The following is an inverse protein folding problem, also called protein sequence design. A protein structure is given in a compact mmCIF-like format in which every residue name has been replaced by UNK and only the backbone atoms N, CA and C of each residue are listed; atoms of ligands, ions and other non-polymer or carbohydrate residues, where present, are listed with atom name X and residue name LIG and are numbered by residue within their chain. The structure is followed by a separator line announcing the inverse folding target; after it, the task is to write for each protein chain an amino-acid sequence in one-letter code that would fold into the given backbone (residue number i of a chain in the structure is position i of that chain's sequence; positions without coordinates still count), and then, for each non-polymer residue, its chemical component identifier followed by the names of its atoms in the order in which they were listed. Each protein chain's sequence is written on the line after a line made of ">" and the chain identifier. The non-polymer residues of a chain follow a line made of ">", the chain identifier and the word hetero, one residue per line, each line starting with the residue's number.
data_IF_269354955885
#
_entry.id   IF_269354955885
#
_cell.length_a   1.000
_cell.length_b   1.000
_cell.length_c   1.000
_cell.angle_alpha   90.00
_cell.angle_beta   90.00
_cell.angle_gamma   90.00
#
_symmetry.space_group_name_H-M   'P 1'
#
loop_
_entity.id
_entity.type
_entity.pdbx_description
1 polymer ?
#
# COMPACT_ATOMS: atom_id res chain seq x y z
N UNK A 1 -33.04 19.71 -20.61
CA UNK A 1 -31.73 18.72 -20.55
C UNK A 1 -31.67 17.37 -19.37
N UNK A 2 -31.75 16.37 -19.75
CA UNK A 2 -31.82 15.27 -19.42
C UNK A 2 -30.76 14.98 -18.46
N UNK A 3 -30.79 14.76 -16.94
CA UNK A 3 -29.68 14.69 -16.39
C UNK A 3 -28.88 13.71 -16.71
N UNK A 4 -27.65 13.37 -17.08
CA UNK A 4 -26.73 12.51 -17.24
C UNK A 4 -26.59 11.54 -15.78
N UNK A 5 -27.39 10.32 -16.28
CA UNK A 5 -26.92 8.55 -15.40
C UNK A 5 -25.67 9.52 -14.56
N UNK A 6 -25.32 9.37 -13.43
CA UNK A 6 -24.52 9.02 -12.49
C UNK A 6 -24.12 7.77 -11.91
N UNK A 7 -22.63 7.72 -12.39
CA UNK A 7 -22.07 6.27 -12.10
C UNK A 7 -23.16 5.25 -10.94
N UNK A 8 -23.41 4.21 -11.51
CA UNK A 8 -24.19 3.68 -10.40
C UNK A 8 -22.92 2.93 -9.50
N UNK A 9 -21.61 2.97 -9.08
CA UNK A 9 -20.60 3.03 -8.37
C UNK A 9 -20.80 3.96 -7.71
N UNK A 10 -20.76 4.65 -7.28
CA UNK A 10 -20.86 5.66 -5.96
C UNK A 10 -21.75 5.64 -5.81
N UNK A 11 -23.07 5.35 -6.19
CA UNK A 11 -24.11 5.41 -5.46
C UNK A 11 -24.62 4.23 -4.12
N UNK A 12 -23.31 2.99 -4.75
CA UNK A 12 -23.46 1.89 -4.02
C UNK A 12 -22.46 2.39 -2.73
N UNK A 13 -21.67 2.92 -2.78
CA UNK A 13 -20.46 3.36 -1.93
C UNK A 13 -20.96 3.95 -0.69
N UNK A 14 -22.02 5.24 -1.27
CA UNK A 14 -22.52 5.97 0.15
C UNK A 14 -23.63 5.38 0.63
N UNK A 15 -23.72 3.84 0.84
CA UNK A 15 -24.55 3.08 2.03
C UNK A 15 -24.30 3.44 2.95
N UNK A 16 -25.12 4.09 4.00
CA UNK A 16 -24.58 4.51 5.86
C UNK A 16 -23.87 3.45 5.93
N UNK A 17 -22.95 4.32 6.79
CA UNK A 17 -21.91 3.40 7.35
C UNK A 17 -21.71 2.42 8.66
N UNK A 18 -22.51 1.64 8.58
CA UNK A 18 -22.76 0.37 9.11
C UNK A 18 -21.47 0.05 9.56
N UNK A 19 -20.50 0.12 10.91
CA UNK A 19 -19.45 -0.04 11.32
C UNK A 19 -19.04 -1.47 11.24
N UNK A 20 -18.86 -1.88 10.23
CA UNK A 20 -18.58 -3.50 9.63
C UNK A 20 -17.61 -4.02 10.85
N UNK A 21 -17.64 -5.20 11.50
CA UNK A 21 -16.81 -5.57 12.35
C UNK A 21 -15.70 -6.19 11.46
N UNK A 22 -14.17 -5.48 11.82
CA UNK A 22 -13.13 -5.71 11.10
C UNK A 22 -12.13 -6.42 11.64
N UNK A 23 -11.83 -7.28 10.61
CA UNK A 23 -10.56 -8.81 11.50
C UNK A 23 -9.63 -8.68 10.57
N UNK A 24 -8.39 -8.03 11.80
CA UNK A 24 -6.98 -7.50 11.67
C UNK A 24 -6.24 -8.18 11.83
N UNK A 25 -5.13 -9.12 10.79
CA UNK A 25 -4.24 -9.49 11.16
C UNK A 25 -2.99 -8.71 10.87
N UNK A 26 -2.23 -8.33 11.67
CA UNK A 26 -0.94 -7.45 11.48
C UNK A 26 0.68 -8.56 11.48
N UNK A 27 1.00 -8.26 10.86
CA UNK A 27 2.81 -8.71 10.35
C UNK A 27 3.58 -7.82 10.17
N UNK A 28 4.44 -7.70 10.70
CA UNK A 28 5.67 -6.84 10.57
C UNK A 28 6.53 -7.74 9.67
N UNK A 29 7.12 -6.71 8.81
CA UNK A 29 8.24 -6.84 7.82
C UNK A 29 9.56 -5.91 7.67
N UNK A 30 10.23 -5.94 8.99
CA UNK A 30 11.86 -5.24 8.88
C UNK A 30 12.92 -5.49 8.20
N UNK A 31 12.46 -4.84 6.65
CA UNK A 31 13.53 -5.04 5.61
C UNK A 31 13.79 -4.18 4.58
N UNK A 32 15.27 -3.42 4.75
CA UNK A 32 15.44 -2.22 3.71
C UNK A 32 16.16 -2.64 2.99
N UNK A 33 16.37 -4.52 2.52
CA UNK A 33 17.94 -4.88 1.89
C UNK A 33 17.05 -4.13 0.06
N UNK A 34 15.87 -4.02 -0.46
CA UNK A 34 15.53 -3.59 -1.34
C UNK A 34 15.89 -1.91 -2.02
N UNK A 35 16.46 -1.53 -1.23
CA UNK A 35 16.84 0.25 -1.32
C UNK A 35 18.67 0.25 -0.67
N UNK A 36 19.26 1.36 -0.90
CA UNK A 36 20.23 1.81 -0.42
C UNK A 36 20.72 2.25 1.13
N UNK A 37 19.36 2.91 1.57
CA UNK A 37 19.44 3.02 2.63
C UNK A 37 18.43 2.69 4.17
N UNK A 38 19.20 2.44 5.36
CA UNK A 38 18.82 1.60 6.07
C UNK A 38 18.09 2.74 7.03
N UNK A 39 17.43 2.07 7.97
CA UNK A 39 15.98 2.78 8.66
C UNK A 39 14.37 2.45 8.82
N UNK A 40 14.23 1.93 7.43
CA UNK A 40 12.57 2.02 7.79
C UNK A 40 12.71 0.30 8.17
N UNK A 41 13.42 -0.37 8.41
CA UNK A 41 13.68 -2.09 9.04
C UNK A 41 12.76 -1.58 10.54
N UNK A 42 12.83 -0.30 11.13
CA UNK A 42 12.60 -0.11 12.55
C UNK A 42 10.91 0.68 12.50
N UNK A 43 10.46 1.15 10.97
CA UNK A 43 8.85 0.75 10.82
C UNK A 43 7.96 0.11 11.69
N UNK A 44 7.76 -0.76 11.44
CA UNK A 44 7.31 -1.89 12.11
C UNK A 44 7.02 -1.87 13.06
N UNK A 45 7.93 -1.50 13.90
CA UNK A 45 7.56 -1.91 15.55
C UNK A 45 7.95 0.13 15.97
N UNK A 46 8.36 1.17 15.27
CA UNK A 46 7.22 2.28 15.30
C UNK A 46 6.30 2.46 15.67
N UNK A 47 5.37 2.23 14.63
CA UNK A 47 3.82 2.06 14.34
C UNK A 47 2.93 1.24 15.45
N UNK A 48 3.69 0.35 15.72
CA UNK A 48 2.85 -0.43 16.62
C UNK A 48 3.48 -0.01 18.36
N UNK A 49 4.12 0.73 18.00
CA UNK A 49 4.16 1.78 19.73
C UNK A 49 3.91 3.05 19.83
N UNK A 50 3.28 3.60 18.65
CA UNK A 50 2.24 4.48 18.43
C UNK A 50 1.31 4.43 18.68
N UNK A 51 0.89 3.04 19.29
CA UNK A 51 -0.66 2.28 19.76
C UNK A 51 -1.45 1.64 18.65
N UNK A 52 -0.93 1.76 17.56
CA UNK A 52 -1.69 1.37 16.62
C UNK A 52 -2.61 -0.06 16.90
N UNK A 53 -2.52 -1.48 17.59
CA UNK A 53 -3.29 -2.44 17.96
C UNK A 53 -4.13 -1.82 18.64
N UNK A 54 -3.89 -1.00 19.88
CA UNK A 54 -4.67 0.10 20.93
C UNK A 54 -5.80 0.45 20.03
N UNK A 55 -5.62 1.27 19.52
CA UNK A 55 -6.53 2.37 18.33
C UNK A 55 -7.48 1.57 17.32
N UNK A 56 -6.98 0.28 16.78
CA UNK A 56 -7.62 -0.33 16.24
C UNK A 56 -8.94 -1.10 16.89
N UNK A 57 -8.47 -1.67 18.02
CA UNK A 57 -9.22 -2.39 19.10
C UNK A 57 -10.41 -1.37 19.65
N UNK A 58 -10.03 0.16 19.93
CA UNK A 58 -10.80 0.88 20.27
C UNK A 58 -11.90 1.57 19.15
N UNK A 59 -11.85 1.11 18.06
CA UNK A 59 -12.16 1.25 16.75
C UNK A 59 -13.30 -0.06 16.67
N UNK A 60 -13.14 -0.80 17.29
CA UNK A 60 -14.06 -1.98 17.26
C UNK A 60 -13.75 -3.22 16.49
N UNK A 61 -12.54 -3.31 16.18
CA UNK A 61 -11.76 -4.43 15.38
C UNK A 61 -11.22 -5.51 16.35
N UNK A 62 -11.22 -6.41 16.01
CA UNK A 62 -10.75 -7.79 16.65
C UNK A 62 -9.39 -7.79 15.69
N UNK A 63 -8.19 -7.74 16.56
CA UNK A 63 -6.83 -7.60 16.65
C UNK A 63 -6.10 -8.73 16.48
N UNK A 64 -5.49 -9.49 15.80
CA UNK A 64 -4.47 -10.52 15.99
C UNK A 64 -3.29 -9.80 15.38
N UNK A 65 -1.90 -9.73 16.20
CA UNK A 65 -0.96 -9.45 15.66
C UNK A 65 -0.18 -10.81 15.66
N UNK A 66 0.72 -10.87 14.50
CA UNK A 66 1.66 -12.03 14.10
C UNK A 66 2.75 -11.70 14.61
N UNK A 67 3.63 -10.54 15.32
CA UNK A 67 4.71 -10.20 14.95
C UNK A 67 5.40 -10.09 14.01
N UNK A 68 6.51 -9.68 13.78
CA UNK A 68 7.94 -9.68 12.54
C UNK A 68 8.02 -10.64 11.99
N UNK A 69 8.29 -10.85 10.49
CA UNK A 69 8.53 -12.37 10.05
C UNK A 69 10.42 -12.07 10.74
N UNK A 70 10.73 -13.16 11.05
CA UNK A 70 12.25 -13.75 11.52
C UNK A 70 12.69 -13.41 9.57
N UNK A 71 13.32 -12.55 8.96
CA UNK A 71 13.69 -12.55 8.26
C UNK A 71 15.00 -13.81 7.79
N UNK A 72 15.82 -14.39 7.03
CA UNK A 72 16.88 -14.98 7.09
C UNK A 72 17.79 -14.63 6.50
N UNK A 73 19.05 -14.20 7.15
CA UNK A 73 20.61 -13.27 6.96
C UNK A 73 21.02 -14.11 5.25
N UNK A 74 21.53 -13.28 4.35
CA UNK A 74 22.36 -13.87 2.82
C UNK A 74 23.32 -13.06 3.44
N UNK A 75 24.63 -13.74 3.33
CA UNK A 75 25.79 -13.75 3.93
C UNK A 75 26.49 -13.16 2.47
N UNK A 76 25.91 -13.19 1.22
CA UNK A 76 26.76 -13.03 -0.19
C UNK A 76 25.82 -12.80 -1.06
N UNK A 77 25.39 -12.12 -1.42
CA UNK A 77 24.66 -10.75 -2.44
C UNK A 77 24.83 -10.17 -3.46
N UNK A 78 25.85 -10.42 -4.23
CA UNK A 78 26.16 -9.85 -5.82
C UNK A 78 25.14 -9.35 -6.44
N UNK A 79 24.96 -8.37 -7.06
CA UNK A 79 23.93 -7.64 -8.58
C UNK A 79 23.74 -9.26 -9.45
N UNK A 80 23.11 -9.18 -9.65
CA UNK A 80 22.94 -10.20 -10.75
C UNK A 80 21.46 -9.53 -11.65
N UNK A 81 21.73 -9.47 -13.07
CA UNK A 81 21.33 -8.23 -14.12
C UNK A 81 21.02 -7.00 -13.64
N UNK A 82 22.24 -6.39 -13.05
CA UNK A 82 22.04 -5.14 -12.21
C UNK A 82 21.06 -5.14 -10.98
N UNK A 83 20.28 -5.77 -10.59
CA UNK A 83 19.54 -6.03 -9.57
C UNK A 83 20.41 -5.96 -8.38
N UNK A 84 20.05 -5.23 -7.69
CA UNK A 84 20.97 -5.50 -6.10
C UNK A 84 20.50 -6.20 -4.46
N UNK A 85 21.44 -6.82 -4.37
CA UNK A 85 20.52 -7.89 -3.58
C UNK A 85 19.54 -8.65 -3.62
N UNK A 86 19.58 -9.34 -4.70
CA UNK A 86 18.62 -9.80 -5.26
C UNK A 86 18.14 -11.70 -3.90
N UNK A 87 18.99 -12.07 -4.00
CA UNK A 87 18.90 -13.42 -3.03
C UNK A 87 18.05 -12.69 -2.14
N UNK A 88 18.80 -11.78 -1.48
CA UNK A 88 18.19 -11.13 0.13
C UNK A 88 16.63 -10.64 -0.18
N UNK A 89 16.68 -10.09 -1.06
CA UNK A 89 14.83 -9.21 -1.07
C UNK A 89 13.82 -10.90 -1.59
N UNK A 90 14.81 -11.17 -2.31
CA UNK A 90 14.00 -12.68 -3.07
C UNK A 90 13.18 -13.60 -2.18
N UNK A 91 14.79 -13.88 -0.62
CA UNK A 91 14.17 -14.69 0.40
C UNK A 91 13.19 -14.25 1.04
N UNK A 92 13.19 -12.86 1.31
CA UNK A 92 12.37 -12.24 2.40
C UNK A 92 10.96 -11.81 1.89
N UNK A 93 10.58 -11.86 0.61
CA UNK A 93 9.41 -11.80 0.20
C UNK A 93 8.92 -13.00 0.02
N UNK A 94 9.53 -14.47 0.06
CA UNK A 94 9.03 -15.60 -0.16
C UNK A 94 8.89 -15.74 1.48
N UNK A 95 9.14 -15.77 2.55
CA UNK A 95 8.82 -15.76 3.86
C UNK A 95 7.68 -14.85 4.12
N UNK A 96 7.67 -13.77 3.75
CA UNK A 96 6.49 -12.92 3.74
C UNK A 96 5.60 -13.08 3.09
N UNK A 97 5.59 -13.49 1.55
CA UNK A 97 4.26 -13.96 1.26
C UNK A 97 3.31 -15.58 1.94
N UNK A 98 4.37 -16.43 2.51
CA UNK A 98 4.03 -17.27 3.28
C UNK A 98 3.31 -16.80 4.73
N UNK A 99 3.79 -15.46 5.42
CA UNK A 99 3.06 -15.21 6.55
C UNK A 99 1.87 -14.12 5.50
N UNK A 100 1.65 -13.51 5.16
CA UNK A 100 0.41 -12.83 4.73
C UNK A 100 -0.60 -13.71 4.47
N UNK A 101 -0.30 -14.96 3.65
CA UNK A 101 -1.23 -16.11 3.07
C UNK A 101 -1.55 -16.65 4.58
N UNK A 102 -0.73 -16.84 5.59
CA UNK A 102 -1.55 -17.34 6.76
C UNK A 102 -2.26 -16.75 7.14
N UNK A 103 -2.01 -15.16 7.81
CA UNK A 103 -2.68 -13.97 7.35
C UNK A 103 -3.93 -14.37 7.24
N UNK A 104 -4.30 -14.63 5.85
CA UNK A 104 -5.67 -14.75 5.26
C UNK A 104 -6.29 -15.82 5.24
N UNK A 105 -5.72 -16.84 5.45
CA UNK A 105 -6.50 -18.34 5.88
C UNK A 105 -7.14 -18.08 6.69
N UNK A 106 -6.24 -17.71 8.13
CA UNK A 106 -6.77 -17.20 9.45
C UNK A 106 -8.08 -16.16 9.30
N UNK A 107 -8.58 -15.85 8.15
CA UNK A 107 -9.81 -15.06 7.90
C UNK A 107 -9.69 -13.69 7.94
N UNK A 108 -8.27 -13.03 8.24
CA UNK A 108 -8.57 -11.62 8.54
C UNK A 108 -8.30 -10.85 7.56
N UNK A 109 -7.98 -9.67 7.64
CA UNK A 109 -7.95 -8.57 6.76
C UNK A 109 -6.23 -7.86 6.99
N UNK A 110 -5.17 -8.55 6.13
CA UNK A 110 -3.82 -8.49 6.44
C UNK A 110 -3.09 -6.90 6.41
N UNK A 111 -2.57 -6.56 7.40
CA UNK A 111 -1.92 -5.32 7.67
C UNK A 111 -0.74 -5.43 7.39
N UNK A 112 0.08 -5.17 6.57
CA UNK A 112 1.37 -5.50 6.19
C UNK A 112 2.61 -3.89 6.61
N UNK A 113 2.83 -4.25 7.74
CA UNK A 113 3.70 -2.85 8.18
C UNK A 113 5.25 -3.26 7.80
N UNK A 114 5.12 -2.27 6.57
CA UNK A 114 6.87 -2.33 6.14
C UNK A 114 7.82 -1.99 6.94
N UNK A 115 9.04 -1.88 6.43
CA UNK A 115 10.13 -1.66 5.42
C UNK A 115 10.18 -0.91 4.10
N UNK A 116 11.11 -1.30 3.17
CA UNK A 116 10.76 -1.06 2.13
C UNK A 116 9.74 -1.46 1.02
N UNK A 117 9.55 -0.48 0.21
CA UNK A 117 8.44 -1.20 -0.76
C UNK A 117 8.51 -2.14 -1.91
N UNK A 118 9.49 -2.84 -1.80
CA UNK A 118 10.28 -4.22 -2.12
C UNK A 118 9.24 -5.58 -1.75
N UNK A 119 8.73 -5.24 -0.57
CA UNK A 119 8.21 -6.13 -0.05
C UNK A 119 6.62 -6.41 -0.49
N UNK A 120 6.50 -5.39 -0.92
CA UNK A 120 5.34 -5.82 -1.48
C UNK A 120 4.97 -6.68 -2.74
N UNK A 121 6.17 -7.20 -3.30
CA UNK A 121 6.45 -8.50 -3.95
C UNK A 121 5.54 -9.45 -3.28
N UNK A 122 6.10 -10.14 -1.71
CA UNK A 122 5.61 -11.13 -1.02
C UNK A 122 4.36 -10.52 -0.32
N UNK A 123 3.84 -9.67 0.05
CA UNK A 123 2.62 -9.00 0.40
C UNK A 123 1.41 -9.67 -0.50
N UNK A 124 1.79 -8.88 -1.91
CA UNK A 124 0.53 -9.24 -2.70
C UNK A 124 0.33 -10.41 -3.48
N UNK A 125 1.44 -11.29 -3.79
CA UNK A 125 1.44 -12.57 -3.75
C UNK A 125 1.00 -13.53 -2.74
N UNK A 126 1.34 -13.34 -1.80
CA UNK A 126 0.83 -14.26 -0.44
C UNK A 126 -0.99 -13.58 -0.42
N UNK A 127 -1.16 -12.91 -0.77
CA UNK A 127 -2.91 -11.99 -0.87
C UNK A 127 -3.07 -12.78 -1.86
N UNK A 128 -2.91 -13.00 -2.86
CA UNK A 128 -3.19 -13.44 -4.09
C UNK A 128 -3.67 -14.83 -4.50
N UNK A 129 -2.41 -15.71 -4.02
CA UNK A 129 -2.27 -17.08 -3.25
C UNK A 129 -3.53 -17.49 -2.67
N UNK A 130 -4.71 -16.60 -1.30
CA UNK A 130 -5.43 -16.98 -1.13
C UNK A 130 -6.64 -16.51 -1.49
N UNK A 131 -7.05 -15.60 -2.14
CA UNK A 131 -7.95 -14.92 -2.69
C UNK A 131 -8.35 -15.22 -4.34
N UNK A 132 -6.74 -14.98 -5.06
CA UNK A 132 -7.10 -15.11 -6.46
C UNK A 132 -6.72 -13.86 -7.14
N UNK A 133 -7.74 -13.57 -7.93
CA UNK A 133 -7.51 -12.43 -8.38
C UNK A 133 -8.05 -11.34 -7.99
N UNK A 134 -7.15 -9.94 -7.76
CA UNK A 134 -6.99 -9.09 -6.74
C UNK A 134 -7.38 -7.94 -8.08
N UNK A 135 -7.71 -6.32 -7.09
CA UNK A 135 -7.30 -5.75 -7.43
C UNK A 135 -6.48 -4.43 -6.27
N UNK A 136 -5.93 -3.98 -7.25
CA UNK A 136 -4.80 -3.29 -6.13
C UNK A 136 -4.65 -1.86 -6.79
N UNK A 137 -4.77 -1.12 -5.75
CA UNK A 137 -4.64 0.18 -5.55
C UNK A 137 -3.03 0.62 -4.62
N UNK A 138 -2.31 1.38 -6.26
CA UNK A 138 -0.88 1.41 -5.49
C UNK A 138 -1.23 3.20 -5.08
N UNK A 139 -0.30 3.63 -3.93
CA UNK A 139 -0.84 5.51 -3.52
C UNK A 139 1.13 5.23 -3.25
N UNK A 140 1.55 6.18 -3.88
CA UNK A 140 3.10 6.62 -3.68
C UNK A 140 3.12 7.38 -4.40
N UNK A 141 4.53 8.14 -4.69
CA UNK A 141 5.01 9.45 -5.19
C UNK A 141 5.87 8.83 -6.61
N UNK A 142 6.30 7.76 -6.62
CA UNK A 142 6.54 6.76 -7.90
C UNK A 142 5.90 5.35 -8.38
N UNK A 143 6.48 4.89 -9.61
CA UNK A 143 5.19 3.91 -10.06
C UNK A 143 5.94 2.57 -9.19
N UNK A 144 6.96 2.45 -9.45
CA UNK A 144 8.06 1.05 -8.41
C UNK A 144 7.88 0.15 -9.82
N UNK A 145 7.56 0.60 -10.92
CA UNK A 145 7.34 -0.36 -11.93
C UNK A 145 8.30 -0.78 -13.11
N UNK A 146 9.44 -0.32 -12.45
CA UNK A 146 10.75 -0.92 -13.29
C UNK A 146 11.19 -1.86 -13.47
N UNK A 147 11.44 -2.21 -14.40
CA UNK A 147 12.23 -4.00 -15.06
C UNK A 147 13.57 -4.08 -14.52
N UNK A 148 13.93 -4.81 -14.06
CA UNK A 148 15.78 -4.86 -13.78
C UNK A 148 16.65 -4.28 -15.31
N UNK A 149 15.50 -4.72 -16.32
CA UNK A 149 16.62 -3.70 -17.46
C UNK A 149 16.29 -2.26 -17.61
N UNK A 150 15.39 -1.98 -16.86
CA UNK A 150 14.56 -0.33 -16.85
C UNK A 150 15.33 0.54 -15.80
N UNK A 151 15.83 0.48 -14.92
CA UNK A 151 15.68 0.69 -13.90
C UNK A 151 17.05 1.37 -13.90
N UNK A 152 17.32 2.44 -13.23
CA UNK A 152 18.87 3.10 -13.36
C UNK A 152 19.45 3.06 -12.31
N UNK A 153 18.92 2.35 -10.99
CA UNK A 153 19.54 2.25 -9.57
C UNK A 153 19.63 0.88 -9.36
N UNK A 154 18.89 -0.36 -10.22
CA UNK A 154 18.91 -1.55 -9.67
C UNK A 154 18.30 -1.63 -8.46
N UNK A 155 17.84 -1.17 -7.70
CA UNK A 155 16.95 -1.02 -6.49
C UNK A 155 15.83 -2.12 -6.21
N UNK A 156 15.26 -2.60 -5.97
CA UNK A 156 14.26 -3.45 -6.11
C UNK A 156 12.94 -3.20 -5.39
N UNK A 157 13.17 -1.97 -4.41
CA UNK A 157 12.05 -1.22 -4.26
C UNK A 157 11.52 -0.18 -5.20
N UNK A 158 12.25 0.24 -6.35
CA UNK A 158 11.44 0.89 -7.62
C UNK A 158 11.19 -0.36 -8.52
N UNK A 159 10.72 -1.72 -7.87
CA UNK A 159 10.78 -2.54 -9.12
C UNK A 159 9.56 -3.39 -8.81
N UNK A 160 8.63 -3.94 -7.83
CA UNK A 160 8.01 -4.29 -7.21
C UNK A 160 6.76 -5.01 -8.36
N UNK A 161 6.63 -3.94 -8.40
CA UNK A 161 4.95 -4.05 -9.41
C UNK A 161 5.51 -5.36 -10.83
N UNK A 162 6.99 -4.85 -11.83
CA UNK A 162 7.12 -5.42 -12.73
C UNK A 162 7.03 -6.92 -12.10
N UNK A 163 7.65 -7.14 -11.24
CA UNK A 163 7.47 -8.77 -10.54
C UNK A 163 6.15 -9.07 -10.35
N UNK A 164 5.34 -8.79 -10.28
CA UNK A 164 3.88 -9.23 -10.25
C UNK A 164 2.81 -9.27 -11.36
N UNK A 165 3.19 -8.18 -12.15
CA UNK A 165 2.16 -8.45 -13.60
C UNK A 165 2.51 -9.06 -14.52
N UNK A 166 1.81 -9.88 -14.86
CA UNK A 166 0.95 -10.59 -15.72
C UNK A 166 1.79 -10.57 -17.15
N UNK A 167 1.60 -9.01 -17.71
CA UNK A 167 2.00 -8.72 -18.84
C UNK A 167 3.46 -8.41 -19.03
N UNK A 168 3.99 -8.32 -17.79
CA UNK A 168 5.82 -8.18 -17.76
C UNK A 168 6.09 -9.36 -17.29
N UNK A 169 5.56 -10.19 -17.06
CA UNK A 169 6.59 -11.58 -17.06
C UNK A 169 7.73 -11.90 -18.07
N UNK A 170 7.41 -11.94 -18.87
CA UNK A 170 8.72 -12.53 -19.91
C UNK A 170 10.11 -11.19 -20.56
N UNK A 171 9.69 -9.94 -19.45
CA UNK A 171 10.62 -8.96 -19.56
C UNK A 171 11.35 -9.02 -18.35
N UNK A 172 11.08 -9.98 -17.63
CA UNK A 172 12.04 -10.12 -16.33
C UNK A 172 13.25 -10.73 -16.88
N UNK A 173 14.17 -11.09 -16.28
CA UNK A 173 15.04 -11.87 -16.21
C UNK A 173 15.15 -12.93 -15.00
N UNK A 174 15.87 -14.30 -15.34
CA UNK A 174 15.76 -14.70 -14.27
C UNK A 174 16.99 -14.49 -13.28
N UNK A 175 15.76 -14.09 -11.82
CA UNK A 175 16.39 -13.61 -10.45
C UNK A 175 16.72 -14.31 -9.11
N UNK A 176 17.76 -14.51 -8.90
CA UNK A 176 18.09 -15.78 -7.51
C UNK A 176 17.19 -15.29 -6.55
N UNK A 177 16.40 -16.42 -6.59
CA UNK A 177 15.39 -16.48 -4.83
C UNK A 177 14.05 -15.67 -5.72
N UNK A 178 14.07 -15.73 -6.47
CA UNK A 178 12.64 -15.53 -7.08
C UNK A 178 12.06 -16.38 -7.83
N UNK A 179 12.12 -17.74 -7.97
CA UNK A 179 11.71 -18.96 -8.76
C UNK A 179 10.07 -19.61 -7.93
N UNK A 180 10.40 -18.96 -6.72
CA UNK A 180 8.85 -19.62 -6.05
C UNK A 180 7.74 -17.83 -6.56
N UNK A 181 7.68 -16.75 -7.33
CA UNK A 181 7.32 -15.87 -7.85
C UNK A 181 6.59 -16.11 -9.08
N UNK A 182 5.15 -16.39 -9.01
CA UNK A 182 4.47 -16.67 -9.99
C UNK A 182 3.66 -14.97 -10.19
N UNK A 183 3.66 -14.07 -11.13
CA UNK A 183 2.60 -12.72 -11.79
C UNK A 183 1.28 -13.51 -10.86
N UNK A 184 0.66 -12.50 -10.52
CA UNK A 184 -0.39 -12.46 -9.78
C UNK A 184 -1.73 -11.42 -9.97
N UNK A 185 -0.88 -10.33 -10.96
CA UNK A 185 -1.39 -9.11 -11.20
C UNK A 185 -1.82 -8.73 -11.95
N UNK A 186 -2.79 -8.21 -12.90
CA UNK A 186 -3.06 -7.83 -14.24
C UNK A 186 -2.57 -6.65 -14.25
N UNK A 187 -2.08 -5.84 -15.35
CA UNK A 187 -2.36 -4.41 -15.63
C UNK A 187 -3.56 -3.72 -15.39
N UNK A 188 -4.65 -3.93 -16.20
CA UNK A 188 -5.74 -3.70 -15.75
C UNK A 188 -6.76 -3.46 -14.39
N UNK A 189 -5.97 -4.38 -13.58
CA UNK A 189 -6.35 -4.50 -12.23
C UNK A 189 -5.67 -3.71 -11.27
N UNK A 190 -4.63 -2.51 -11.94
CA UNK A 190 -3.57 -2.02 -10.94
C UNK A 190 -4.40 -0.66 -11.19
N UNK A 191 -4.33 0.69 -9.95
CA UNK A 191 -4.50 1.91 -10.33
C UNK A 191 -3.60 2.14 -9.27
N UNK A 192 -2.76 3.13 -10.08
CA UNK A 192 -1.97 4.04 -9.29
C UNK A 192 -2.73 5.99 -9.06
N UNK A 193 -1.96 6.38 -7.60
CA UNK A 193 -2.69 7.35 -7.09
C UNK A 193 -1.31 8.16 -6.46
N UNK A 194 -1.08 9.38 -6.84
CA UNK A 194 0.15 10.45 -6.34
C UNK A 194 1.66 10.63 -6.84
N UNK A 195 1.39 9.82 -7.75
CA UNK A 195 2.39 9.49 -8.61
C UNK A 195 3.39 11.05 -9.20
N UNK A 196 4.71 12.01 -8.99
CA UNK A 196 5.08 12.80 -9.40
C UNK A 196 6.65 12.38 -9.60
N UNK A 197 6.94 11.55 -9.31
CA UNK A 197 8.62 11.21 -9.82
C UNK A 197 8.53 9.87 -10.48
N UNK A 198 8.57 9.65 -11.70
CA UNK A 198 8.35 8.75 -12.60
C UNK A 198 9.17 8.19 -13.69
N UNK A 199 10.54 7.47 -13.54
CA UNK A 199 11.34 7.62 -14.39
C UNK A 199 11.20 7.35 -15.93
N UNK A 200 11.79 7.30 -17.09
CA UNK A 200 10.99 6.78 -18.42
C UNK A 200 10.96 5.66 -18.74
N UNK A 201 11.76 4.34 -18.37
CA UNK A 201 11.15 3.25 -18.56
C UNK A 201 9.62 2.58 -17.98
N UNK A 202 9.50 3.71 -16.86
CA UNK A 202 8.54 3.44 -15.82
C UNK A 202 7.11 4.06 -16.82
N UNK A 203 7.14 4.88 -17.28
CA UNK A 203 6.22 6.07 -17.88
C UNK A 203 6.26 5.57 -19.21
N UNK A 204 7.10 4.50 -19.84
CA UNK A 204 6.89 4.15 -21.14
C UNK A 204 5.86 2.73 -20.53
N UNK A 205 6.19 1.81 -19.54
CA UNK A 205 5.75 0.66 -19.24
C UNK A 205 4.21 1.09 -18.76
N UNK A 206 4.18 1.99 -18.23
CA UNK A 206 2.51 2.37 -18.02
C UNK A 206 1.48 2.53 -19.32
N UNK A 207 1.98 3.85 -19.70
CA UNK A 207 1.59 4.37 -21.38
C UNK A 207 1.07 2.76 -21.94
N UNK A 208 2.16 1.88 -22.44
CA UNK A 208 2.38 0.95 -23.50
C UNK A 208 1.25 -0.11 -22.79
N UNK A 209 1.02 -0.35 -21.44
CA UNK A 209 0.07 -1.29 -21.01
C UNK A 209 -0.79 -0.79 -20.62
N UNK A 210 -1.38 0.21 -20.77
CA UNK A 210 -2.64 1.41 -20.54
C UNK A 210 -2.96 1.12 -19.45
N UNK A 211 -2.03 1.10 -17.98
CA UNK A 211 -2.37 1.20 -16.82
C UNK A 211 -2.90 2.75 -16.31
N UNK A 212 -4.27 2.41 -15.54
CA UNK A 212 -5.14 3.82 -14.89
C UNK A 212 -3.66 3.95 -13.90
N UNK A 213 -3.81 5.85 -13.82
CA UNK A 213 -2.73 6.43 -13.21
C UNK A 213 -3.76 7.42 -12.78
N UNK A 214 -3.35 8.41 -11.95
CA UNK A 214 -3.64 9.49 -11.42
C UNK A 214 -2.50 10.20 -10.36
N UNK A 215 -1.50 11.38 -11.43
CA UNK A 215 -0.37 11.86 -11.08
C UNK A 215 -1.17 13.13 -10.21
N UNK A 216 -0.38 13.44 -9.47
CA UNK A 216 -0.37 15.01 -8.71
C UNK A 216 -0.82 16.12 -9.39
N UNK A 217 -0.88 16.04 -10.78
CA UNK A 217 -1.30 16.94 -12.01
C UNK A 217 -2.85 16.38 -11.91
N UNK A 218 -3.42 15.19 -12.27
CA UNK A 218 -4.47 14.91 -12.16
C UNK A 218 -5.03 15.25 -11.13
N UNK A 219 -4.95 14.78 -9.46
CA UNK A 219 -5.16 15.40 -7.92
C UNK A 219 -6.00 16.67 -8.20
N UNK A 220 -4.57 17.57 -8.54
CA UNK A 220 -5.29 18.69 -8.58
C UNK A 220 -6.28 19.04 -9.32
N UNK A 221 -5.98 18.91 -10.52
CA UNK A 221 -6.87 19.39 -11.96
C UNK A 221 -8.74 18.65 -11.36
N UNK A 222 -8.49 17.59 -11.05
CA UNK A 222 -10.01 16.71 -10.55
C UNK A 222 -10.38 16.83 -9.51
N UNK A 223 -9.57 17.08 -8.14
CA UNK A 223 -9.59 16.84 -6.86
C UNK A 223 -9.51 15.53 -6.50
N UNK A 224 -9.56 14.92 -5.07
CA UNK A 224 -9.38 13.82 -4.80
C UNK A 224 -10.90 12.85 -5.05
N UNK A 225 -11.76 13.37 -4.65
CA UNK A 225 -13.28 12.44 -4.39
C UNK A 225 -13.40 12.37 -5.87
N UNK A 226 -13.24 13.36 -7.17
CA UNK A 226 -13.13 12.35 -8.09
C UNK A 226 -12.55 11.68 -8.79
N UNK A 227 -10.84 11.17 -8.19
CA UNK A 227 -10.38 10.77 -8.41
C UNK A 227 -10.39 9.46 -8.08
N UNK A 228 -11.07 9.62 -6.71
CA UNK A 228 -11.34 8.02 -6.17
C UNK A 228 -12.84 7.42 -6.53
N UNK A 229 -13.53 8.07 -7.22
CA UNK A 229 -14.75 7.73 -7.98
C UNK A 229 -14.02 6.95 -9.47
N UNK A 230 -13.66 7.61 -10.05
CA UNK A 230 -13.20 7.32 -11.01
C UNK A 230 -12.37 5.58 -10.70
N UNK A 231 -11.22 5.51 -9.56
CA UNK A 231 -10.66 4.49 -9.33
C UNK A 231 -11.51 3.54 -9.15
N UNK A 232 -12.58 3.85 -8.34
CA UNK A 232 -13.93 2.75 -7.96
C UNK A 232 -14.68 1.93 -9.39
N UNK A 233 -15.02 3.12 -10.03
CA UNK A 233 -15.39 3.00 -11.61
C UNK A 233 -14.45 2.00 -12.41
N UNK A 234 -13.12 2.61 -12.31
CA UNK A 234 -12.16 1.48 -13.18
C UNK A 234 -12.34 0.12 -12.97
N UNK A 235 -12.03 -0.22 -11.49
CA UNK A 235 -11.69 -1.33 -10.74
C UNK A 235 -12.72 -2.39 -10.65
N UNK A 236 -14.11 -1.67 -10.39
CA UNK A 236 -15.32 -2.45 -10.16
C UNK A 236 -16.23 -2.83 -11.55
N UNK A 237 -15.53 -2.14 -13.11
CA UNK A 237 -15.99 -2.01 -14.40
C UNK A 237 -15.81 -3.72 -14.93
N UNK A 238 -15.22 -4.65 -13.97
CA UNK A 238 -14.86 -6.07 -14.26
C UNK A 238 -15.60 -6.98 -13.34
N UNK A 239 -15.97 -6.48 -12.53
CA UNK A 239 -16.59 -7.57 -11.43
C UNK A 239 -15.51 -6.77 -10.08
N UNK A 240 -16.47 -7.06 -8.83
CA UNK A 240 -15.89 -6.70 -7.63
C UNK A 240 -14.85 -7.96 -7.54
N UNK A 241 -13.36 -6.88 -7.09
CA UNK A 241 -12.66 -8.48 -6.30
C UNK A 241 -11.91 -8.29 -5.15
N UNK A 242 -11.58 -8.55 -4.57
CA UNK A 242 -10.45 -8.04 -3.09
C UNK A 242 -9.51 -7.03 -3.48
N UNK A 243 -9.66 -5.97 -3.03
CA UNK A 243 -8.63 -5.05 -2.81
C UNK A 243 -6.98 -4.99 -2.07
N UNK A 244 -6.49 -4.68 -2.58
CA UNK A 244 -4.86 -4.28 -2.00
C UNK A 244 -4.81 -3.26 -2.41
N UNK A 245 -4.43 -2.67 -0.90
CA UNK A 245 -4.07 -1.29 -0.75
C UNK A 245 -2.48 -1.05 -0.69
N UNK A 246 -1.89 -0.53 -1.16
CA UNK A 246 -0.10 -0.53 -1.34
C UNK A 246 0.19 0.79 -0.93
N UNK A 247 0.27 1.32 0.01
CA UNK A 247 0.26 2.49 0.56
C UNK A 247 1.99 2.79 0.94
N UNK A 248 2.65 3.82 -0.39
CA UNK A 248 3.98 4.42 0.50
C UNK A 248 3.71 5.27 0.96
N UNK A 249 4.13 5.66 2.36
CA UNK A 249 4.61 6.81 3.08
C UNK A 249 4.66 8.41 2.41
N UNK A 250 5.60 8.41 1.51
CA UNK A 250 6.03 9.19 0.49
C UNK A 250 4.96 9.83 -0.40
N UNK A 251 4.01 8.87 -0.65
CA UNK A 251 3.13 9.51 -1.10
C UNK A 251 2.68 10.99 -1.19
N UNK A 252 2.71 11.02 0.56
CA UNK A 252 2.21 11.94 1.27
C UNK A 252 3.54 13.34 0.98
N UNK A 253 2.80 14.57 0.84
CA UNK A 253 4.31 15.85 0.94
C UNK A 253 5.26 16.00 1.53
N UNK A 254 6.45 15.88 1.83
CA UNK A 254 7.42 15.97 2.74
C UNK A 254 7.28 16.91 4.24
N UNK A 255 5.91 18.00 3.60
CA UNK A 255 5.72 18.56 5.14
C UNK A 255 4.80 17.80 6.25
N UNK A 256 4.13 16.95 5.48
CA UNK A 256 3.21 16.27 6.60
C UNK A 256 4.00 14.53 6.85
N UNK A 257 4.95 13.79 6.30
CA UNK A 257 5.88 13.02 6.36
C UNK A 257 6.82 13.28 5.85
N UNK A 258 7.74 13.85 6.51
CA UNK A 258 9.49 13.67 6.45
C UNK A 258 10.19 12.83 6.63
N UNK A 259 9.64 11.44 7.34
CA UNK A 259 10.57 10.70 7.98
C UNK A 259 10.50 9.51 6.77
N UNK A 260 11.33 9.44 5.74
CA UNK A 260 11.09 8.78 4.75
C UNK A 260 12.27 8.54 3.53
N UNK A 261 12.12 7.59 3.11
CA UNK A 261 13.73 7.76 2.44
C UNK A 261 13.56 8.09 0.84
N UNK A 262 12.83 8.16 0.16
CA UNK A 262 13.05 9.33 -1.01
C UNK A 262 11.47 10.27 -1.44
N UNK A 263 11.80 11.27 -0.16
CA UNK A 263 10.70 12.33 -0.28
C UNK A 263 10.98 13.06 -1.85
N UNK A 264 9.81 13.49 -2.21
CA UNK A 264 9.17 14.70 -3.56
C UNK A 264 8.25 15.20 -2.83
N UNK A 265 8.48 16.42 -2.85
CA UNK A 265 7.76 18.07 -2.74
C UNK A 265 6.51 17.71 -4.06
N UNK A 266 5.48 18.51 -3.26
CA UNK A 266 4.03 18.46 -4.30
C UNK A 266 3.31 16.86 -3.77
N UNK A 267 3.42 16.07 -3.05
CA UNK A 267 2.58 15.47 -2.17
C UNK A 267 0.89 15.50 -1.97
N UNK A 268 0.67 14.63 -1.87
CA UNK A 268 -0.84 14.42 -1.15
C UNK A 268 -0.82 15.14 0.41
N UNK A 269 -1.74 15.67 0.25
CA UNK A 269 -1.86 16.38 1.87
C UNK A 269 -2.78 15.61 2.68
N UNK A 270 -2.71 15.92 3.65
CA UNK A 270 -3.24 14.47 5.06
C UNK A 270 -4.88 14.13 4.77
N UNK A 271 -5.30 15.14 4.45
CA UNK A 271 -6.69 15.28 3.97
C UNK A 271 -7.01 14.68 2.88
N UNK A 272 -6.47 14.42 1.72
CA UNK A 272 -6.42 13.39 0.43
C UNK A 272 -6.11 12.01 0.82
N UNK A 273 -4.96 11.90 1.42
CA UNK A 273 -4.40 10.52 1.93
C UNK A 273 -5.51 10.04 2.70
N UNK A 274 -5.98 10.59 4.34
CA UNK A 274 -7.10 9.96 4.65
C UNK A 274 -8.29 9.44 3.92
N UNK A 275 -8.97 10.49 2.60
CA UNK A 275 -10.22 10.55 2.38
C UNK A 275 -9.76 9.28 1.22
N UNK A 276 -8.58 8.93 0.56
CA UNK A 276 -8.26 7.24 -0.04
C UNK A 276 -8.72 6.15 0.70
N UNK A 277 -8.00 6.27 1.97
CA UNK A 277 -8.25 5.13 3.12
C UNK A 277 -9.59 4.86 3.46
N UNK A 278 -10.05 6.52 3.55
CA UNK A 278 -11.84 6.32 4.05
C UNK A 278 -12.75 5.16 2.95
N UNK A 279 -12.32 5.76 2.23
CA UNK A 279 -13.29 5.45 0.42
C UNK A 279 -12.69 3.85 0.34
N UNK A 280 -11.73 3.30 0.38
CA UNK A 280 -11.25 2.35 0.19
C UNK A 280 -11.94 1.34 1.26
N UNK A 281 -11.76 1.78 2.38
CA UNK A 281 -13.15 1.05 3.84
C UNK A 281 -14.46 1.04 3.24
N UNK A 282 -15.04 2.22 2.68
CA UNK A 282 -16.24 1.88 1.83
C UNK A 282 -17.12 1.13 1.11
N UNK A 283 -15.78 0.46 0.52
CA UNK A 283 -16.12 -0.15 -0.86
C UNK A 283 -16.68 -1.87 0.00
N UNK A 284 -16.07 -2.13 1.08
CA UNK A 284 -16.26 -3.22 1.58
C UNK A 284 -15.43 -4.13 0.53
N UNK A 285 -14.05 -3.77 0.04
CA UNK A 285 -13.27 -4.65 -0.30
C UNK A 285 -12.05 -4.98 -0.25
N UNK A 286 -11.33 -3.83 1.10
CA UNK A 286 -10.56 -4.19 1.53
C UNK A 286 -10.14 -5.44 2.09
N UNK A 287 -8.74 -5.62 1.52
CA UNK A 287 -8.83 -7.03 2.14
C UNK A 287 -7.41 -7.60 2.24
N UNK A 288 -6.14 -6.54 2.09
CA UNK A 288 -5.19 -5.98 2.80
C UNK A 288 -4.50 -4.71 2.25
N UNK A 289 -3.65 -4.49 3.48
CA UNK A 289 -3.00 -3.10 3.34
C UNK A 289 -1.55 -2.84 3.32
N UNK A 290 -0.79 -2.49 3.04
CA UNK A 290 0.90 -2.02 3.36
C UNK A 290 0.97 -1.04 3.24
N UNK A 291 1.46 -0.64 4.30
CA UNK A 291 2.16 0.62 5.16
C UNK A 291 3.76 0.67 4.86
N UNK A 292 4.37 0.97 3.94
CA UNK A 292 6.00 1.27 4.03
C UNK A 292 6.98 2.38 3.53
N UNK A 293 7.81 2.36 3.66
CA UNK A 293 8.93 3.52 3.64
C UNK A 293 8.56 4.23 4.98
N UNK A 294 8.49 4.12 6.19
CA UNK A 294 8.77 4.96 7.20
C UNK A 294 10.15 4.76 7.57
N UNK A 295 11.09 5.28 7.80
CA UNK A 295 11.90 5.54 8.04
C UNK A 295 12.41 6.81 8.89
N UNK A 296 12.99 6.12 10.52
CA UNK A 296 12.86 7.39 11.34
C UNK A 296 14.20 7.56 11.23
N UNK A 297 15.24 6.94 10.61
CA UNK A 297 16.75 7.93 10.22
C UNK A 297 16.90 8.60 9.04
N UNK A 298 15.78 9.25 8.66
CA UNK A 298 15.42 10.10 7.51
C UNK A 298 14.96 11.34 8.40
N UNK A 299 13.97 11.09 9.29
CA UNK A 299 13.61 12.09 9.92
C UNK A 299 14.72 13.33 10.91
N UNK A 300 14.82 14.68 10.39
CA UNK A 300 15.55 15.59 10.78
C UNK A 300 15.38 15.49 12.42
N UNK A 301 14.34 15.63 13.13
CA UNK A 301 13.83 15.81 14.96
C UNK A 301 12.92 14.45 14.64
N UNK A 302 12.89 14.89 16.42
CA UNK A 302 11.69 13.68 17.08
C UNK A 302 10.39 14.15 16.63
N UNK A 303 10.14 15.43 16.16
CA UNK A 303 8.83 15.56 16.01
C UNK A 303 8.53 15.37 14.00
N UNK A 304 9.21 15.58 13.15
CA UNK A 304 9.43 14.72 12.26
C UNK A 304 8.96 13.18 11.92
N UNK A 305 10.00 12.19 12.85
CA UNK A 305 9.32 11.26 13.02
C UNK A 305 8.38 10.84 13.53
N UNK A 306 7.68 11.88 14.49
CA UNK A 306 6.71 11.51 15.44
C UNK A 306 5.33 12.04 14.24
N UNK A 307 5.43 12.87 13.48
CA UNK A 307 4.46 13.42 12.38
C UNK A 307 4.65 12.09 11.39
N UNK A 308 5.28 11.52 10.84
CA UNK A 308 5.30 10.43 10.34
C UNK A 308 4.52 8.97 10.56
N UNK A 309 4.84 9.12 11.70
CA UNK A 309 5.00 7.56 12.04
C UNK A 309 3.29 7.66 12.88
N UNK A 310 2.83 9.02 13.21
CA UNK A 310 1.15 9.12 13.38
C UNK A 310 0.43 9.28 12.47
N UNK A 311 0.52 10.06 11.25
CA UNK A 311 0.25 9.71 9.82
C UNK A 311 0.15 8.36 9.46
N UNK A 312 1.30 7.74 9.51
CA UNK A 312 0.90 6.39 9.06
C UNK A 312 -0.05 5.44 9.61
N UNK A 313 0.19 5.53 11.47
CA UNK A 313 -1.29 5.12 12.29
C UNK A 313 -3.01 5.95 11.35
N UNK A 314 -2.80 6.81 11.93
CA UNK A 314 -4.19 7.53 11.24
C UNK A 314 -4.41 7.19 9.41
N UNK A 315 -3.42 6.51 9.30
CA UNK A 315 -4.11 6.46 7.46
C UNK A 315 -4.63 4.95 7.76
N UNK A 316 -3.82 4.17 7.90
CA UNK A 316 -4.13 2.74 9.04
C UNK A 316 -5.79 2.37 9.38
N UNK A 317 -5.82 3.53 10.47
CA UNK A 317 -6.81 3.54 11.21
C UNK A 317 -8.34 3.89 10.15
N UNK A 318 -7.53 5.06 9.13
CA UNK A 318 -9.12 5.09 8.20
C UNK A 318 -9.13 3.91 7.21
N UNK A 319 -8.68 3.18 7.26
CA UNK A 319 -8.69 1.91 6.14
C UNK A 319 -9.76 0.71 6.99
N UNK A 320 -9.85 0.90 8.67
CA UNK A 320 -10.68 0.63 9.38
C UNK A 320 -11.84 1.20 10.11
N UNK A 321 -12.22 2.34 9.02
CA UNK A 321 -13.30 2.80 9.28
C UNK A 321 -13.52 3.95 10.51
N UNK A 322 -12.17 4.83 11.10
CA UNK A 322 -11.80 5.65 11.80
C UNK A 322 -12.74 6.84 11.14
N UNK A 323 -13.94 7.73 11.70
CA UNK A 323 -14.63 8.86 11.78
C UNK A 323 -13.69 9.92 12.10
N UNK A 324 -13.11 10.93 10.89
CA UNK A 324 -12.65 12.40 11.04
C UNK A 324 -13.58 13.51 12.57
N UNK A 325 -14.85 13.12 12.05
CA UNK A 325 -15.62 14.13 12.76
C UNK A 325 -15.53 13.54 14.53
N UNK A 326 -14.79 12.40 14.65
CA UNK A 326 -15.51 11.79 16.12
C UNK A 326 -16.02 10.19 15.96
N UNK A 327 -15.96 9.90 17.66
CA UNK A 327 -16.86 8.88 17.67
C UNK A 327 -18.21 9.02 18.23
N UNK A 328 -19.43 8.90 17.42
CA UNK A 328 -20.61 8.58 17.33
C UNK A 328 -21.39 7.51 17.75
N UNK A 329 -21.78 7.00 18.72
CA UNK A 329 -22.04 6.09 19.35
C UNK A 329 -23.96 6.07 19.00
N UNK A 330 -24.35 5.19 18.13
CA UNK A 330 -25.69 4.89 17.51
C UNK A 330 -27.10 5.32 18.96
N UNK A 331 -26.28 4.55 20.16
CA UNK A 331 -26.94 4.69 21.12
C UNK A 331 -27.27 5.72 22.17
N UNK A 332 -26.41 6.65 21.57
CA UNK A 332 -26.06 7.74 22.46
C UNK A 332 -27.54 8.56 22.96
N UNK A 333 -27.64 8.88 23.70
CA UNK A 333 -28.86 9.60 24.44
C UNK A 333 -28.77 11.44 24.94
N UNK A 334 -29.05 12.65 24.60
CA UNK A 334 -28.99 13.60 25.22
C UNK A 334 -29.39 13.29 26.99
N UNK A 335 -28.25 13.41 28.00
CA UNK A 335 -28.44 13.30 29.39
C UNK A 335 -30.02 14.26 29.48
N UNK A 336 -30.96 14.19 30.33
CA UNK A 336 -31.95 14.73 31.03
C UNK A 336 -31.32 15.61 32.15
N UNK A 337 -31.66 16.79 31.89
CA UNK A 337 -31.05 17.86 32.81
C UNK A 337 -31.80 17.52 34.65
#
# INVERSE_FOLDING_TARGET
>A
MPLTKGSEGLRLVLRTFTRGHHSVGIVGAPSWKGQPRAGVEEGPDLIRGAGLVEKLKGQGCTVKDYGNVPFDEVASDEPVHGVKRPRAVGRANEQLSNAVARVKRDGHTSVMLGGDHSLAIGSIHGHASCRGELSVVWVDAHADINTPLTSPTGNIHGQPMSYLIHELHSKIPTIPNFSWLTPCVRAKDLVYIGLRDVDPGEHFILKNLNIKMFSMTEVDRLGIAKVMEQTCDHLFSRGKKPIHLSYDIDALDPSIAPATGTPVTGGLTYREGIYITELICQTGLLSAVDMVEVNPKRGGSDAEISSTVTTAVDLLLGCFGRVREGSHPPDYHVPKP
#
